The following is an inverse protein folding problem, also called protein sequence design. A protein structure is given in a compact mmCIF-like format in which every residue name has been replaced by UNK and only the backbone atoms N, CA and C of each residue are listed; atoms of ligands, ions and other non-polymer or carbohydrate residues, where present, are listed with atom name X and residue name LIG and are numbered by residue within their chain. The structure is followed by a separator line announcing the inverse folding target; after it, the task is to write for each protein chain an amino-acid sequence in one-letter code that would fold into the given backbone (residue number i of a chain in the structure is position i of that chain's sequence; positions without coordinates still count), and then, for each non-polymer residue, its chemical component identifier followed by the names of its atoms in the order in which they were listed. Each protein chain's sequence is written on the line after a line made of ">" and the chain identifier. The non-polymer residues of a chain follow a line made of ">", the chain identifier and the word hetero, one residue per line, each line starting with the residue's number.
data_IF_957561342547
#
_entry.id   IF_957561342547
#
_cell.length_a   1.000
_cell.length_b   1.000
_cell.length_c   1.000
_cell.angle_alpha   90.00
_cell.angle_beta   90.00
_cell.angle_gamma   90.00
#
_symmetry.space_group_name_H-M   'P 1'
#
loop_
_entity.id
_entity.type
_entity.pdbx_description
1 polymer ?
#
# COMPACT_ATOMS: atom_id res chain seq x y z
N UNK A 1 2.27 19.55 8.34
CA UNK A 1 2.25 18.34 7.28
C UNK A 1 0.90 19.31 6.47
N UNK A 2 -0.01 19.57 7.32
CA UNK A 2 -1.03 19.86 6.17
C UNK A 2 -1.14 21.31 5.44
N UNK A 3 -0.15 22.34 6.26
CA UNK A 3 0.37 23.44 5.61
C UNK A 3 1.39 23.15 4.38
N UNK A 4 2.05 22.15 4.61
CA UNK A 4 3.34 22.25 3.38
C UNK A 4 2.44 21.31 2.52
N UNK A 5 1.43 20.52 2.28
CA UNK A 5 0.23 20.19 1.01
C UNK A 5 0.12 21.20 0.16
N UNK A 6 -0.15 22.43 1.72
CA UNK A 6 -1.02 23.61 0.79
C UNK A 6 -0.03 24.45 0.09
N UNK A 7 1.35 24.78 0.52
CA UNK A 7 2.36 25.26 -0.30
C UNK A 7 3.00 24.83 -1.26
N UNK A 8 3.58 23.15 -1.13
CA UNK A 8 4.04 22.79 -1.88
C UNK A 8 3.64 22.43 -3.17
N UNK A 9 3.08 23.17 -4.21
CA UNK A 9 3.03 22.75 -5.73
C UNK A 9 3.30 21.68 -6.04
N UNK A 10 4.83 20.83 -5.17
CA UNK A 10 5.60 19.84 -5.78
C UNK A 10 5.26 18.68 -5.04
N UNK A 11 4.10 18.55 -4.46
CA UNK A 11 3.85 17.25 -4.01
C UNK A 11 3.41 15.93 -5.08
N UNK A 12 3.17 16.59 -6.35
CA UNK A 12 2.25 16.35 -7.55
C UNK A 12 3.68 16.18 -8.84
N UNK A 13 4.92 17.06 -8.39
CA UNK A 13 5.48 17.05 -9.50
C UNK A 13 6.20 15.35 -9.81
N UNK A 14 5.48 14.96 -10.82
CA UNK A 14 6.09 13.92 -11.65
C UNK A 14 6.76 14.29 -12.65
N UNK A 15 7.95 14.87 -12.20
CA UNK A 15 9.10 15.32 -13.21
C UNK A 15 9.67 13.45 -13.21
N UNK A 16 9.67 13.30 -14.89
CA UNK A 16 10.19 12.55 -15.44
C UNK A 16 11.48 12.32 -15.55
N UNK A 17 12.02 12.52 -14.73
CA UNK A 17 13.38 12.99 -14.32
C UNK A 17 13.96 11.77 -13.11
N UNK A 18 12.80 10.43 -12.78
CA UNK A 18 13.48 9.12 -11.81
C UNK A 18 14.84 8.79 -13.16
N UNK A 19 15.24 8.88 -13.38
CA UNK A 19 16.41 7.61 -14.41
C UNK A 19 16.06 6.45 -13.64
N UNK A 20 15.15 5.68 -14.99
CA UNK A 20 14.64 4.64 -14.52
C UNK A 20 15.27 3.41 -13.46
N UNK A 21 14.81 3.51 -12.82
CA UNK A 21 15.56 2.58 -11.68
C UNK A 21 15.44 1.18 -11.81
N UNK A 22 16.53 0.37 -12.09
CA UNK A 22 16.06 -0.68 -13.08
C UNK A 22 15.43 -1.57 -12.45
N UNK A 23 14.38 -2.22 -12.79
CA UNK A 23 13.67 -3.01 -12.56
C UNK A 23 13.57 -3.70 -11.27
N UNK A 24 14.79 -4.24 -11.47
CA UNK A 24 15.66 -5.63 -10.61
C UNK A 24 15.86 -4.65 -9.14
N UNK A 25 16.01 -3.32 -9.14
CA UNK A 25 16.19 -2.48 -7.83
C UNK A 25 15.09 -2.33 -7.38
N UNK A 26 13.92 -2.14 -8.20
CA UNK A 26 12.64 -1.78 -7.43
C UNK A 26 11.90 -2.82 -6.95
N UNK A 27 12.23 -3.86 -7.40
CA UNK A 27 12.24 -5.29 -6.73
C UNK A 27 12.27 -5.44 -5.56
N UNK A 28 13.90 -5.47 -5.56
CA UNK A 28 14.45 -5.94 -4.44
C UNK A 28 13.98 -4.89 -3.20
N UNK A 29 14.17 -3.60 -3.30
CA UNK A 29 13.91 -2.66 -2.51
C UNK A 29 12.27 -2.71 -1.49
N UNK A 30 11.43 -3.30 -2.71
CA UNK A 30 10.03 -3.68 -2.49
C UNK A 30 9.85 -4.89 -1.88
N UNK A 31 10.72 -5.68 -2.23
CA UNK A 31 11.10 -7.08 -1.39
C UNK A 31 11.29 -7.09 0.11
N UNK A 32 12.55 -6.09 0.07
CA UNK A 32 12.99 -5.81 1.00
C UNK A 32 11.82 -4.80 2.21
N UNK A 33 11.39 -4.02 1.93
CA UNK A 33 10.52 -3.10 2.62
C UNK A 33 9.66 -4.00 3.18
N UNK A 34 8.96 -4.67 2.52
CA UNK A 34 8.37 -6.25 3.12
C UNK A 34 8.94 -6.86 4.02
N UNK A 35 9.91 -7.74 3.69
CA UNK A 35 10.09 -8.56 4.14
C UNK A 35 10.35 -8.10 6.06
N UNK A 36 11.44 -6.87 6.29
CA UNK A 36 11.86 -6.24 6.97
C UNK A 36 10.63 -5.31 7.82
N UNK A 37 9.20 -5.61 7.23
CA UNK A 37 8.16 -5.64 8.07
C UNK A 37 7.51 -6.50 8.72
N UNK A 38 8.03 -6.46 10.46
CA UNK A 38 7.65 -6.94 11.31
C UNK A 38 6.45 -7.52 11.38
N UNK A 39 4.99 -6.31 10.92
CA UNK A 39 4.03 -6.32 11.07
C UNK A 39 2.98 -7.66 9.73
N UNK A 40 3.39 -7.91 8.91
CA UNK A 40 3.05 -9.04 8.24
C UNK A 40 3.49 -10.38 8.71
N UNK A 41 4.75 -10.45 9.16
CA UNK A 41 5.41 -11.48 9.51
C UNK A 41 4.64 -11.95 11.32
N UNK A 42 4.42 -11.12 11.93
CA UNK A 42 3.72 -11.23 12.86
C UNK A 42 2.09 -11.68 13.03
N UNK A 43 1.27 -11.20 12.17
CA UNK A 43 0.07 -11.14 11.43
C UNK A 43 -0.38 -13.17 11.39
N UNK A 44 0.89 -13.10 10.27
CA UNK A 44 1.25 -15.04 9.55
C UNK A 44 1.02 -15.75 11.56
N UNK A 45 2.49 -15.39 11.35
CA UNK A 45 2.21 -16.08 13.07
C UNK A 45 1.38 -16.29 13.98
N UNK A 46 0.52 -14.82 14.08
CA UNK A 46 -0.55 -15.08 15.08
C UNK A 46 -2.30 -15.59 14.46
N UNK A 47 -2.07 -15.31 12.83
CA UNK A 47 -3.50 -16.28 12.22
C UNK A 47 -2.83 -17.67 11.98
N UNK A 48 -2.31 -17.19 11.42
CA UNK A 48 -1.92 -18.96 10.32
C UNK A 48 -2.11 -20.59 11.38
N UNK A 49 -1.53 -20.43 12.53
CA UNK A 49 -1.83 -21.17 13.57
C UNK A 49 -3.10 -21.56 13.84
N UNK A 50 -4.09 -20.93 13.97
CA UNK A 50 -5.19 -20.62 14.68
C UNK A 50 -6.30 -21.85 13.39
N UNK A 51 -5.86 -21.77 11.83
CA UNK A 51 -6.81 -22.33 10.86
C UNK A 51 -6.08 -24.02 11.00
N UNK A 52 -5.27 -24.36 11.63
CA UNK A 52 -4.31 -25.75 11.81
C UNK A 52 -5.09 -26.91 12.48
N UNK A 53 -5.23 -27.77 12.13
CA UNK A 53 -6.17 -28.89 12.99
C UNK A 53 -5.05 -29.49 14.15
N UNK A 54 -4.61 -29.83 15.95
CA UNK A 54 -3.78 -30.03 16.24
C UNK A 54 -3.43 -31.22 15.77
N UNK A 55 -2.49 -31.95 15.93
CA UNK A 55 -2.19 -33.43 15.89
C UNK A 55 -2.13 -33.75 14.72
N UNK A 56 -1.93 -32.72 13.37
CA UNK A 56 -2.08 -33.15 11.97
C UNK A 56 -0.30 -33.30 11.75
N UNK A 57 -0.03 -34.97 10.83
CA UNK A 57 1.55 -34.86 10.65
C UNK A 57 1.87 -34.02 9.96
N UNK A 58 1.38 -32.98 9.32
CA UNK A 58 1.79 -32.28 8.17
C UNK A 58 1.65 -30.78 8.39
N UNK A 59 1.54 -30.06 9.67
CA UNK A 59 0.96 -29.12 9.96
C UNK A 59 1.94 -27.82 8.96
N UNK A 60 3.47 -28.18 8.85
CA UNK A 60 3.92 -26.95 7.71
C UNK A 60 3.86 -26.89 6.21
N UNK A 61 3.27 -28.18 5.75
CA UNK A 61 2.46 -28.05 4.78
C UNK A 61 1.57 -27.42 4.21
N UNK A 62 0.70 -27.23 5.15
CA UNK A 62 -0.90 -26.72 5.33
C UNK A 62 -0.41 -25.22 5.75
N UNK A 63 0.16 -24.99 6.35
CA UNK A 63 0.79 -23.57 6.51
C UNK A 63 1.32 -23.28 5.17
N UNK A 64 2.46 -23.36 4.88
CA UNK A 64 2.55 -23.05 3.57
C UNK A 64 1.70 -23.33 2.58
N UNK A 65 0.67 -24.00 2.27
CA UNK A 65 -0.14 -23.81 1.65
C UNK A 65 -1.34 -22.69 1.51
N UNK A 66 -1.50 -22.54 3.11
CA UNK A 66 -2.42 -21.63 2.98
C UNK A 66 -1.82 -20.06 3.13
N UNK A 67 -0.19 -19.81 3.35
CA UNK A 67 0.36 -18.56 2.81
C UNK A 67 0.24 -18.37 1.27
N UNK A 68 0.83 -19.33 0.85
CA UNK A 68 0.53 -19.64 -0.84
C UNK A 68 -0.71 -19.59 -1.66
N UNK A 69 -1.94 -19.21 -0.72
CA UNK A 69 -3.22 -19.28 -1.38
C UNK A 69 -3.66 -17.69 -1.24
N UNK A 70 -2.89 -17.39 0.13
CA UNK A 70 -3.21 -15.78 0.74
C UNK A 70 -2.20 -14.99 -0.29
N UNK A 71 -0.80 -15.09 -0.76
CA UNK A 71 -0.13 -14.76 -1.17
C UNK A 71 -0.85 -14.28 -2.57
N UNK A 72 -1.08 -15.60 -3.46
CA UNK A 72 -1.81 -15.51 -4.68
C UNK A 72 -3.27 -14.05 -5.02
N UNK A 73 -4.26 -14.35 -3.74
CA UNK A 73 -5.30 -13.66 -3.35
C UNK A 73 -4.43 -12.15 -3.79
N UNK A 74 -3.52 -12.04 -2.98
CA UNK A 74 -3.03 -10.16 -2.61
C UNK A 74 -2.31 -10.00 -3.89
N UNK A 75 -1.41 -10.84 -4.62
CA UNK A 75 -1.50 -10.54 -5.93
C UNK A 75 -2.19 -10.47 -6.86
N UNK A 76 -3.10 -11.22 -6.86
CA UNK A 76 -4.44 -11.21 -7.92
C UNK A 76 -4.69 -9.96 -7.71
N UNK A 77 -5.18 -9.38 -6.21
CA UNK A 77 -6.11 -7.62 -5.85
C UNK A 77 -4.83 -6.56 -6.17
N UNK A 78 -3.41 -7.01 -6.21
CA UNK A 78 -2.54 -6.13 -6.54
C UNK A 78 -2.57 -5.59 -7.97
N UNK A 79 -2.38 -6.75 -8.42
CA UNK A 79 -2.68 -6.63 -10.33
C UNK A 79 -3.96 -5.79 -10.49
N UNK A 80 -5.13 -6.33 -10.05
CA UNK A 80 -6.37 -5.39 -10.15
C UNK A 80 -6.34 -3.88 -9.63
N UNK A 81 -5.88 -3.65 -9.13
CA UNK A 81 -5.21 -2.16 -8.62
C UNK A 81 -4.48 -1.43 -9.42
N UNK A 82 -3.20 -2.53 -9.83
CA UNK A 82 -2.13 -1.59 -10.69
C UNK A 82 -2.67 -1.84 -12.05
N UNK A 83 -3.97 -2.43 -13.00
CA UNK A 83 -4.60 -1.99 -14.07
C UNK A 83 -5.51 -0.89 -13.73
N UNK A 84 -6.45 -1.23 -12.49
CA UNK A 84 -7.58 0.76 -12.33
C UNK A 84 -6.15 1.43 -12.58
N UNK A 85 -5.45 1.61 -11.62
CA UNK A 85 -4.31 2.72 -11.67
C UNK A 85 -3.92 2.75 -13.03
N UNK A 86 -3.53 2.01 -13.87
CA UNK A 86 -3.08 2.65 -15.04
C UNK A 86 -4.34 2.41 -15.97
N UNK A 87 -4.96 2.36 -15.95
CA UNK A 87 -6.34 3.64 -16.27
C UNK A 87 -7.02 4.80 -16.08
N UNK A 88 -6.79 4.52 -14.55
CA UNK A 88 -6.93 6.11 -14.16
C UNK A 88 -6.08 6.86 -14.38
N UNK A 89 -4.42 6.45 -14.61
CA UNK A 89 -2.91 7.29 -14.95
C UNK A 89 -3.89 8.05 -16.31
N UNK A 90 -3.92 7.30 -17.18
CA UNK A 90 -4.27 8.41 -18.46
C UNK A 90 -5.44 9.12 -18.34
N UNK A 91 -6.58 8.46 -16.97
CA UNK A 91 -7.63 10.06 -17.33
C UNK A 91 -7.48 11.21 -16.26
N UNK A 92 -6.82 10.71 -15.03
CA UNK A 92 -6.39 11.69 -14.26
C UNK A 92 -4.90 12.20 -13.97
N UNK A 93 -4.08 12.11 -14.85
CA UNK A 93 -2.90 12.61 -15.44
C UNK A 93 -3.35 13.81 -16.23
N UNK A 94 -4.67 13.91 -17.10
CA UNK A 94 -4.89 14.19 -18.15
C UNK A 94 -5.45 15.88 -17.70
N UNK A 95 -5.64 15.18 -16.65
CA UNK A 95 -6.99 16.52 -15.42
C UNK A 95 -6.61 16.93 -14.27
N UNK A 96 -5.56 18.24 -14.39
CA UNK A 96 -5.10 18.81 -13.07
C UNK A 96 -6.05 19.32 -12.41
N UNK A 97 -7.31 19.47 -12.43
CA UNK A 97 -8.28 19.69 -11.53
C UNK A 97 -9.09 18.16 -10.95
N UNK A 98 -8.65 17.25 -11.02
CA UNK A 98 -8.80 15.82 -10.22
C UNK A 98 -7.94 16.16 -9.34
N UNK A 99 -6.63 16.16 -10.01
CA UNK A 99 -5.20 15.99 -8.38
C UNK A 99 -5.69 17.14 -7.53
N UNK A 100 -6.05 18.26 -7.96
CA UNK A 100 -6.08 19.51 -7.21
C UNK A 100 -7.36 19.33 -6.13
N UNK A 101 -8.64 18.46 -6.59
CA UNK A 101 -9.35 17.79 -5.69
C UNK A 101 -9.30 16.75 -4.71
N UNK A 102 -8.15 16.27 -4.93
CA UNK A 102 -7.86 14.94 -4.52
C UNK A 102 -7.14 15.55 -3.13
N UNK A 103 -5.71 16.42 -3.44
CA UNK A 103 -5.04 17.19 -2.80
C UNK A 103 -6.18 17.77 -1.52
N UNK A 104 -7.13 18.70 -2.17
CA UNK A 104 -7.99 18.97 -0.92
C UNK A 104 -8.86 18.29 -0.16
N UNK A 105 -9.24 17.34 -0.80
CA UNK A 105 -10.28 16.22 0.00
C UNK A 105 -9.49 15.39 0.71
N UNK A 106 -7.51 15.24 0.60
CA UNK A 106 -7.06 14.18 1.52
C UNK A 106 -6.61 15.98 2.64
N UNK A 107 -6.34 16.77 2.03
CA UNK A 107 -5.94 17.66 3.29
C UNK A 107 -7.34 17.82 4.15
N UNK A 108 -8.42 18.22 4.02
CA UNK A 108 -10.00 17.94 4.68
C UNK A 108 -10.09 17.25 5.71
N UNK A 109 -9.56 15.84 4.87
CA UNK A 109 -9.62 14.80 6.00
C UNK A 109 -8.32 14.64 6.87
N UNK A 110 -7.42 14.87 6.68
CA UNK A 110 -6.29 15.13 7.92
C UNK A 110 -6.58 16.10 8.71
N UNK A 111 -6.93 17.63 8.16
CA UNK A 111 -7.33 18.22 8.56
C UNK A 111 -8.51 18.03 9.76
N UNK A 112 -9.65 17.83 9.14
CA UNK A 112 -10.66 17.06 10.36
C UNK A 112 -10.71 15.88 11.26
N UNK A 113 -9.34 14.85 11.24
CA UNK A 113 -8.99 14.29 11.82
C UNK A 113 -7.99 14.77 13.38
N UNK A 114 -6.92 15.64 12.57
CA UNK A 114 -6.46 16.60 13.31
C UNK A 114 -7.00 17.48 14.50
N UNK A 115 -8.00 18.02 14.41
CA UNK A 115 -8.99 18.45 14.85
C UNK A 115 -9.70 17.36 15.89
N UNK A 116 -10.31 16.82 15.11
CA UNK A 116 -11.37 15.51 15.55
C UNK A 116 -10.49 14.97 17.37
N UNK A 117 -8.48 14.42 16.83
CA UNK A 117 -8.10 14.58 17.95
C UNK A 117 -7.73 15.02 18.50
N UNK A 118 -7.49 16.60 18.47
CA UNK A 118 -7.43 17.62 19.19
C UNK A 118 -8.49 18.08 20.60
N UNK A 119 -9.49 17.95 20.09
CA UNK A 119 -10.66 17.58 20.95
C UNK A 119 -11.47 16.44 21.27
N UNK A 120 -10.42 15.34 21.20
CA UNK A 120 -11.22 14.12 21.78
C UNK A 120 -10.27 13.86 23.24
N UNK A 121 -8.84 14.89 23.36
CA UNK A 121 -8.70 15.03 24.73
C UNK A 121 -9.44 15.97 25.19
#
# INVERSE_FOLDING_TARGET
>A
MAWSILRENGALDVSDNTAKAGMWRVAVRGTLLNVLNPKLSLFFLAFLPQFITPGSGNATLALVGLAAAFMLMTFVVFVGYGACASLARDYVIRRPSVLRWFRHAFARAFGFLGIKLASSE
#
